data_IF_845801297249
#
_entry.id   IF_845801297249
#
_cell.length_a   1.000
_cell.length_b   1.000
_cell.length_c   1.000
_cell.angle_alpha   90.00
_cell.angle_beta   90.00
_cell.angle_gamma   90.00
#
_symmetry.space_group_name_H-M   'P 1'
#
loop_
_entity.id
_entity.type
_entity.pdbx_description
1 polymer ?
#
# COMPACT_ATOMS: atom_id res chain seq x y z
N UNK A 1 4.02 -18.46 -30.33
CA UNK A 1 5.33 -18.93 -30.11
C UNK A 1 5.05 -19.78 -29.33
N UNK A 2 5.59 -21.58 -30.03
CA UNK A 2 6.14 -22.36 -29.71
C UNK A 2 7.42 -22.66 -29.22
N UNK A 3 7.44 -22.92 -28.30
CA UNK A 3 9.21 -23.34 -27.42
C UNK A 3 8.74 -24.57 -27.60
N UNK A 4 9.84 -25.82 -28.35
CA UNK A 4 10.06 -26.68 -28.30
C UNK A 4 11.30 -27.21 -27.33
N UNK A 5 11.54 -27.50 -26.32
CA UNK A 5 12.21 -28.07 -25.27
C UNK A 5 12.17 -30.00 -25.35
N UNK A 6 13.69 -30.36 -25.25
CA UNK A 6 13.80 -31.53 -25.46
C UNK A 6 13.89 -32.39 -23.93
N UNK A 7 13.44 -33.39 -23.05
CA UNK A 7 12.97 -33.53 -22.52
C UNK A 7 13.04 -34.95 -22.26
N UNK A 8 14.72 -35.52 -21.78
CA UNK A 8 15.01 -36.61 -22.07
C UNK A 8 15.28 -37.39 -23.36
N UNK A 9 14.17 -38.44 -23.96
CA UNK A 9 14.43 -38.83 -25.31
C UNK A 9 13.12 -38.51 -25.65
N UNK A 10 12.18 -37.54 -25.38
CA UNK A 10 11.50 -36.63 -26.08
C UNK A 10 11.28 -35.32 -26.15
N UNK A 11 10.20 -34.89 -27.40
CA UNK A 11 10.28 -33.34 -27.22
C UNK A 11 8.69 -32.96 -26.41
N UNK A 12 9.16 -31.84 -25.76
CA UNK A 12 8.01 -31.25 -25.21
C UNK A 12 7.91 -29.76 -26.05
N UNK A 13 6.51 -29.78 -26.33
CA UNK A 13 5.89 -28.37 -27.18
C UNK A 13 5.26 -27.47 -26.10
N UNK A 14 5.86 -26.16 -25.61
CA UNK A 14 4.96 -25.28 -24.53
C UNK A 14 4.66 -24.15 -25.41
N UNK A 15 2.90 -24.29 -25.81
CA UNK A 15 2.05 -23.20 -26.46
C UNK A 15 1.76 -22.45 -25.79
N UNK A 16 1.34 -21.51 -25.87
CA UNK A 16 0.21 -20.01 -25.69
C UNK A 16 -0.55 -20.10 -26.20
N UNK A 17 -2.33 -20.51 -25.77
CA UNK A 17 -3.31 -20.15 -25.57
C UNK A 17 -3.67 -18.62 -25.37
N UNK A 18 -4.33 -18.24 -26.28
CA UNK A 18 -4.90 -16.58 -25.55
C UNK A 18 -6.49 -16.39 -26.78
N UNK A 19 -7.00 -15.79 -25.67
CA UNK A 19 -8.58 -15.63 -26.30
C UNK A 19 -9.60 -17.08 -26.30
N UNK A 20 -9.23 -18.01 -25.17
CA UNK A 20 -10.21 -19.54 -25.00
C UNK A 20 -11.46 -18.81 -24.23
N UNK A 21 -12.45 -19.24 -25.24
CA UNK A 21 -13.99 -18.85 -24.59
C UNK A 21 -14.25 -20.12 -23.39
N UNK A 22 -13.39 -21.08 -23.26
CA UNK A 22 -13.55 -22.54 -22.70
C UNK A 22 -12.68 -23.19 -21.97
N UNK A 23 -12.22 -22.97 -20.94
CA UNK A 23 -10.70 -23.36 -20.26
C UNK A 23 -11.69 -24.83 -19.98
N UNK A 24 -12.91 -25.02 -19.27
CA UNK A 24 -13.37 -26.63 -19.42
C UNK A 24 -12.97 -28.06 -20.39
N UNK A 25 -13.35 -27.19 -21.82
CA UNK A 25 -12.90 -28.26 -22.78
C UNK A 25 -11.99 -28.48 -23.33
N UNK A 26 -10.79 -27.61 -22.69
CA UNK A 26 -9.41 -28.35 -22.76
C UNK A 26 -8.79 -28.81 -21.23
N UNK A 27 -9.20 -28.51 -20.74
CA UNK A 27 -9.26 -29.45 -19.47
C UNK A 27 -9.71 -30.98 -19.97
N UNK A 28 -10.62 -31.27 -20.07
CA UNK A 28 -11.17 -32.55 -20.66
C UNK A 28 -10.47 -32.99 -21.51
N UNK A 29 -9.70 -32.19 -22.80
CA UNK A 29 -8.81 -32.93 -23.77
C UNK A 29 -7.26 -33.11 -23.02
N UNK A 30 -7.15 -32.38 -22.09
CA UNK A 30 -5.58 -33.24 -20.94
C UNK A 30 -5.86 -34.23 -20.57
N UNK A 31 -7.00 -34.47 -20.41
CA UNK A 31 -7.50 -35.67 -19.61
C UNK A 31 -7.80 -37.02 -20.49
N UNK A 32 -8.48 -36.65 -22.02
CA UNK A 32 -8.46 -37.43 -22.78
C UNK A 32 -6.74 -38.29 -23.78
N UNK A 33 -6.20 -37.43 -23.96
CA UNK A 33 -4.53 -37.55 -24.27
C UNK A 33 -3.45 -38.16 -23.09
N UNK A 34 -4.27 -38.75 -21.75
CA UNK A 34 -3.48 -39.52 -20.88
C UNK A 34 -2.19 -38.98 -20.58
N UNK A 35 -1.86 -37.91 -20.04
CA UNK A 35 -0.61 -36.97 -19.66
C UNK A 35 0.01 -36.37 -20.62
N UNK A 36 -0.16 -36.99 -22.04
CA UNK A 36 0.70 -35.76 -23.28
C UNK A 36 0.29 -34.59 -23.42
N UNK A 37 -0.81 -34.13 -22.81
CA UNK A 37 -0.91 -32.28 -22.73
C UNK A 37 -1.54 -32.29 -21.25
N UNK A 38 -0.68 -30.94 -21.10
CA UNK A 38 -0.44 -30.45 -19.92
C UNK A 38 -1.24 -29.17 -19.70
N UNK A 39 -2.12 -28.73 -19.32
CA UNK A 39 -3.04 -27.76 -19.29
C UNK A 39 -2.42 -26.79 -18.60
N UNK A 40 -1.44 -25.68 -18.26
CA UNK A 40 -1.26 -25.00 -17.19
C UNK A 40 -2.05 -23.47 -17.58
N UNK A 41 -2.93 -23.34 -16.37
CA UNK A 41 -3.49 -22.39 -16.49
C UNK A 41 -3.17 -21.36 -15.27
N UNK A 42 -2.28 -20.45 -15.89
CA UNK A 42 -1.39 -19.39 -15.40
C UNK A 42 -2.55 -18.34 -14.59
N UNK A 43 -3.64 -18.11 -14.94
CA UNK A 43 -4.90 -17.20 -14.60
C UNK A 43 -5.12 -18.00 -13.35
N UNK A 44 -5.81 -18.96 -13.43
CA UNK A 44 -6.12 -19.77 -12.40
C UNK A 44 -4.79 -19.94 -11.03
N UNK A 45 -3.73 -20.12 -11.37
CA UNK A 45 -2.45 -20.74 -10.66
C UNK A 45 -2.38 -19.09 -9.63
N UNK A 46 -2.47 -18.01 -10.65
CA UNK A 46 -2.00 -16.57 -9.97
C UNK A 46 -2.79 -16.48 -9.42
N UNK A 47 -4.31 -16.59 -9.60
CA UNK A 47 -5.79 -16.10 -8.59
C UNK A 47 -5.55 -17.06 -7.41
N UNK A 48 -5.10 -18.34 -7.62
CA UNK A 48 -4.98 -18.77 -5.98
C UNK A 48 -3.77 -18.70 -5.60
N UNK A 49 -2.84 -18.47 -5.87
CA UNK A 49 -2.11 -18.07 -5.09
C UNK A 49 -2.04 -16.82 -4.53
N UNK A 50 -2.57 -15.18 -5.13
CA UNK A 50 -2.89 -14.08 -4.76
C UNK A 50 -4.17 -14.16 -3.24
N UNK A 51 -5.17 -15.08 -3.29
CA UNK A 51 -6.13 -15.66 -2.55
C UNK A 51 -5.62 -16.07 -0.93
N UNK A 52 -4.36 -17.42 -1.75
CA UNK A 52 -3.66 -17.93 -0.59
C UNK A 52 -2.93 -17.22 0.46
N UNK A 53 -1.56 -16.11 -0.59
CA UNK A 53 -1.55 -14.90 0.05
C UNK A 53 -2.08 -13.68 0.56
N UNK A 54 -2.94 -13.26 0.16
CA UNK A 54 -3.77 -12.47 0.80
C UNK A 54 -4.47 -12.38 1.99
N UNK A 55 -4.66 -13.39 2.32
CA UNK A 55 -4.82 -13.79 4.20
C UNK A 55 -3.29 -13.69 5.08
N UNK A 56 -2.52 -14.10 4.30
CA UNK A 56 -1.02 -13.91 5.03
C UNK A 56 -0.74 -12.36 5.26
N UNK A 57 -0.92 -11.49 3.96
CA UNK A 57 -0.56 -10.32 3.96
C UNK A 57 -1.23 -9.56 4.71
N UNK A 58 -2.21 -9.93 4.82
CA UNK A 58 -3.03 -8.86 6.12
C UNK A 58 -3.16 -9.39 7.84
N UNK A 59 -2.75 -10.53 7.82
CA UNK A 59 -2.23 -11.02 9.17
C UNK A 59 -0.81 -10.15 10.04
N UNK A 60 0.23 -10.56 8.56
CA UNK A 60 1.51 -9.68 8.60
C UNK A 60 1.25 -8.15 9.00
N UNK A 61 0.27 -7.75 8.32
CA UNK A 61 -0.22 -5.99 7.88
C UNK A 61 -0.77 -6.03 9.37
N UNK A 62 -1.60 -6.41 9.88
CA UNK A 62 -2.24 -6.00 11.57
C UNK A 62 -1.23 -6.48 12.56
N UNK A 63 -0.20 -7.50 12.04
CA UNK A 63 0.63 -7.34 13.15
C UNK A 63 1.56 -6.59 13.62
N UNK A 64 1.58 -6.05 11.75
CA UNK A 64 2.94 -4.77 11.77
C UNK A 64 1.81 -3.16 12.95
N UNK A 65 0.97 -3.19 12.17
CA UNK A 65 0.27 -2.13 13.00
C UNK A 65 0.12 -2.18 14.46
N UNK A 66 -0.56 -3.38 14.90
CA UNK A 66 -0.35 -3.68 16.62
C UNK A 66 1.13 -3.25 17.12
N UNK A 67 2.39 -3.96 16.66
CA UNK A 67 3.36 -3.54 17.04
C UNK A 67 3.81 -1.95 16.98
N UNK A 68 3.38 -1.32 16.09
CA UNK A 68 3.27 -0.08 15.85
C UNK A 68 2.73 0.59 16.64
N UNK A 69 1.16 0.77 17.42
CA UNK A 69 0.41 1.31 18.43
C UNK A 69 1.56 0.81 19.38
N UNK A 70 1.82 -0.07 20.11
CA UNK A 70 2.70 -0.58 21.24
C UNK A 70 3.96 0.41 21.10
N UNK A 71 4.68 0.16 19.68
CA UNK A 71 6.00 1.35 19.68
C UNK A 71 5.55 2.85 19.90
N UNK A 72 4.19 3.37 19.69
CA UNK A 72 4.39 4.51 19.55
C UNK A 72 3.36 4.90 21.12
N UNK A 73 2.98 3.78 22.17
CA UNK A 73 2.15 4.12 22.83
C UNK A 73 3.37 4.45 24.20
N UNK A 74 4.57 3.26 24.06
CA UNK A 74 5.56 2.87 24.87
C UNK A 74 6.55 4.53 24.98
N UNK A 75 6.91 4.59 23.38
CA UNK A 75 7.81 5.34 23.34
C UNK A 75 6.90 7.42 24.18
N UNK A 76 5.54 7.37 23.53
CA UNK A 76 5.12 8.80 24.73
C UNK A 76 4.79 8.31 25.45
N UNK A 77 4.53 6.95 26.13
CA UNK A 77 4.31 6.77 27.51
C UNK A 77 3.08 7.84 28.19
N UNK A 78 1.75 7.63 27.20
CA UNK A 78 0.70 8.19 27.45
C UNK A 78 -0.22 8.30 26.41
N UNK A 79 -1.31 7.16 26.74
CA UNK A 79 -2.38 6.43 26.05
C UNK A 79 -3.40 7.57 24.78
N UNK A 80 -3.18 8.75 26.00
CA UNK A 80 -3.97 10.35 25.05
C UNK A 80 -3.10 10.67 24.04
N UNK A 81 -1.82 10.84 24.30
CA UNK A 81 -0.82 11.57 23.22
C UNK A 81 -0.55 10.35 21.97
N UNK A 82 -0.58 8.85 22.58
CA UNK A 82 -0.53 7.88 21.62
C UNK A 82 -1.71 7.76 20.54
N UNK A 83 -3.20 8.29 20.83
CA UNK A 83 -4.35 8.44 19.71
C UNK A 83 -3.60 9.86 19.70
N UNK A 84 -3.59 10.82 19.89
CA UNK A 84 -3.75 12.13 19.26
C UNK A 84 -2.78 12.24 18.05
N UNK A 85 -1.81 10.90 17.88
CA UNK A 85 -0.46 10.48 16.74
C UNK A 85 -1.16 9.53 15.62
N UNK A 86 -2.18 8.64 16.51
CA UNK A 86 -2.56 7.30 15.81
C UNK A 86 -3.89 7.81 15.26
N UNK A 87 -4.64 8.14 15.92
CA UNK A 87 -5.91 8.82 15.15
C UNK A 87 -6.12 9.49 13.87
N UNK A 88 -5.11 10.48 13.68
CA UNK A 88 -5.04 11.27 12.47
C UNK A 88 -4.43 10.05 11.13
N UNK A 89 -3.35 9.34 11.74
CA UNK A 89 -3.07 8.24 11.10
C UNK A 89 -3.83 7.40 10.44
N UNK A 90 -4.85 6.74 11.35
CA UNK A 90 -6.23 5.68 11.15
C UNK A 90 -7.07 6.77 10.05
N UNK A 91 -7.41 7.30 10.27
CA UNK A 91 -8.41 8.23 9.83
C UNK A 91 -7.67 8.66 8.88
N UNK A 92 -6.52 9.44 7.46
CA UNK A 92 -5.84 9.46 7.03
C UNK A 92 -6.27 8.04 6.00
N UNK A 93 -5.61 6.79 6.62
CA UNK A 93 -5.52 5.49 6.15
C UNK A 93 -6.75 5.11 5.88
N UNK A 94 -7.88 5.15 6.28
CA UNK A 94 -9.30 4.86 5.87
C UNK A 94 -9.80 6.09 4.86
N UNK A 95 -9.61 7.25 4.90
CA UNK A 95 -9.63 8.46 4.08
C UNK A 95 -9.44 8.26 2.44
N UNK A 96 -8.12 7.12 2.91
CA UNK A 96 -7.67 6.87 1.03
C UNK A 96 -8.12 5.50 1.00
N UNK A 97 -8.27 4.53 1.60
CA UNK A 97 -9.50 3.77 1.02
C UNK A 97 -10.82 3.68 0.70
N UNK A 98 -11.27 4.98 1.12
CA UNK A 98 -12.73 5.11 1.16
C UNK A 98 -12.26 6.16 -0.44
N UNK A 99 -11.44 6.68 -0.96
CA UNK A 99 -11.14 7.70 -1.97
C UNK A 99 -10.59 6.39 -3.24
N UNK A 100 -10.24 5.82 -2.93
CA UNK A 100 -9.51 4.69 -4.07
C UNK A 100 -11.02 3.73 -4.50
N UNK A 101 -11.71 3.57 -3.28
CA UNK A 101 -12.68 2.84 -3.46
C UNK A 101 -14.44 3.61 -4.21
N UNK A 102 -14.45 4.62 -4.03
CA UNK A 102 -15.37 5.85 -4.55
C UNK A 102 -14.32 5.92 -5.99
N UNK A 103 -13.52 6.00 -6.69
CA UNK A 103 -13.09 6.19 -7.89
C UNK A 103 -13.27 4.75 -8.59
N UNK A 104 -13.84 3.54 -8.06
CA UNK A 104 -14.34 2.35 -8.50
C UNK A 104 -12.47 1.94 -8.88
N UNK A 105 -11.07 2.02 -8.15
CA UNK A 105 -9.99 1.21 -8.13
C UNK A 105 -10.49 -0.06 -7.25
N UNK A 106 -9.97 -1.36 -7.93
CA UNK A 106 -9.83 -2.50 -7.36
C UNK A 106 -8.29 -2.56 -6.44
N UNK A 107 -9.03 -2.77 -5.07
CA UNK A 107 -8.05 -3.02 -4.39
C UNK A 107 -6.93 -3.98 -4.37
N UNK A 108 -5.81 -3.85 -5.06
CA UNK A 108 -4.27 -5.01 -4.78
C UNK A 108 -3.75 -5.00 -4.38
N UNK A 109 -2.86 -6.18 -3.74
CA UNK A 109 -1.87 -6.16 -2.71
C UNK A 109 -0.97 -4.58 -3.12
N UNK A 110 -0.95 -4.17 -4.03
CA UNK A 110 0.25 -3.12 -4.04
C UNK A 110 -0.21 -2.09 -3.37
N UNK A 111 -1.91 -2.35 -3.25
CA UNK A 111 -2.31 -0.69 -2.88
C UNK A 111 -2.08 -1.05 -1.05
N UNK A 112 -2.32 -1.96 -0.63
CA UNK A 112 -1.99 -2.39 0.86
C UNK A 112 -0.36 -2.59 1.28
N UNK A 113 0.67 -2.64 0.50
CA UNK A 113 1.57 -2.46 0.66
C UNK A 113 2.03 -1.04 0.74
N UNK A 114 1.92 -0.09 -0.74
CA UNK A 114 1.52 1.47 -0.47
C UNK A 114 0.94 2.17 0.47
N UNK A 115 -0.21 1.38 1.19
CA UNK A 115 -0.96 2.26 2.32
C UNK A 115 -0.12 2.12 3.88
N UNK A 116 0.86 0.61 3.81
CA UNK A 116 1.41 1.09 4.85
C UNK A 116 2.90 1.88 4.72
N UNK A 117 3.15 1.88 3.81
CA UNK A 117 4.30 2.93 3.29
C UNK A 117 4.06 4.61 3.24
N UNK A 118 2.71 4.78 2.94
CA UNK A 118 1.74 6.00 3.55
C UNK A 118 1.90 6.46 5.17
N UNK A 119 1.41 5.68 5.15
CA UNK A 119 1.47 5.24 7.33
C UNK A 119 2.62 5.78 7.81
N UNK A 120 3.57 5.37 7.32
CA UNK A 120 5.33 4.78 7.53
C UNK A 120 5.50 6.57 7.89
N UNK A 121 5.39 7.29 6.46
CA UNK A 121 5.74 8.74 6.21
C UNK A 121 4.75 9.54 7.26
N UNK A 122 3.39 9.13 7.43
CA UNK A 122 2.22 10.03 8.02
C UNK A 122 3.15 9.59 9.68
N UNK A 123 3.41 8.96 10.31
CA UNK A 123 3.87 8.77 11.53
C UNK A 123 4.95 9.96 11.67
N UNK A 124 5.48 9.90 10.90
CA UNK A 124 6.75 11.43 10.87
C UNK A 124 6.11 12.51 10.98
N UNK A 125 5.15 12.80 10.46
CA UNK A 125 4.14 13.97 10.39
C UNK A 125 3.67 14.73 11.73
N UNK A 126 2.92 12.93 12.06
CA UNK A 126 1.89 13.13 13.51
C UNK A 126 3.33 13.75 14.52
N UNK A 127 4.39 12.37 14.61
CA UNK A 127 5.77 12.67 15.56
C UNK A 127 5.83 14.27 15.73
N UNK A 128 5.74 14.64 14.60
CA UNK A 128 6.62 15.85 14.23
C UNK A 128 5.64 17.12 15.04
N UNK A 129 3.88 16.95 14.56
CA UNK A 129 2.69 18.14 15.58
C UNK A 129 2.69 17.43 16.80
N UNK A 130 3.27 16.20 17.11
CA UNK A 130 3.38 15.92 18.95
C UNK A 130 4.41 16.54 19.60
N UNK A 131 5.73 16.96 18.65
CA UNK A 131 6.81 16.99 19.70
C UNK A 131 7.31 18.65 19.58
N UNK A 132 6.04 19.40 19.26
CA UNK A 132 6.55 21.22 19.23
C UNK A 132 7.62 21.68 20.55
N UNK A 133 8.46 22.14 20.41
CA UNK A 133 9.15 22.45 21.26
C UNK A 133 8.80 23.90 22.14
N UNK A 134 8.67 24.72 21.26
CA UNK A 134 7.81 25.75 21.72
C UNK A 134 8.64 26.98 21.74
N UNK A 135 9.79 26.47 21.11
CA UNK A 135 10.31 27.98 20.50
C UNK A 135 10.40 27.87 18.71
N UNK A 136 9.78 29.23 18.34
CA UNK A 136 8.87 29.31 17.26
C UNK A 136 9.66 29.36 16.19
N UNK A 137 10.72 30.15 16.61
CA UNK A 137 11.91 29.77 15.09
C UNK A 137 12.37 28.21 14.56
N UNK A 138 12.50 27.20 15.70
CA UNK A 138 12.38 25.83 15.21
C UNK A 138 11.68 25.11 15.06
N UNK A 139 9.76 25.29 15.60
CA UNK A 139 9.10 24.92 14.97
C UNK A 139 8.37 25.93 13.78
N UNK A 140 8.84 26.73 13.58
CA UNK A 140 8.91 26.92 11.88
C UNK A 140 9.87 26.45 10.84
N UNK A 141 11.08 26.25 11.48
CA UNK A 141 12.28 25.29 10.32
C UNK A 141 12.28 23.98 10.33
N UNK A 142 11.46 23.76 10.88
CA UNK A 142 10.79 21.98 10.95
C UNK A 142 9.80 21.76 10.27
N UNK A 143 8.81 22.96 10.53
CA UNK A 143 7.44 23.14 9.47
C UNK A 143 7.80 23.07 7.82
N UNK A 144 8.90 24.23 7.57
CA UNK A 144 9.49 23.71 6.64
C UNK A 144 9.99 22.94 5.24
N UNK A 145 11.03 22.52 6.41
CA UNK A 145 11.88 20.95 6.27
C UNK A 145 10.55 20.37 6.12
N UNK A 146 9.46 19.79 6.97
CA UNK A 146 8.26 19.12 6.81
C UNK A 146 7.83 18.83 5.21
N UNK A 147 7.28 20.51 5.00
CA UNK A 147 6.57 21.04 3.92
C UNK A 147 7.38 20.36 2.47
N UNK A 148 8.85 20.76 2.53
CA UNK A 148 9.55 20.27 1.59
C UNK A 148 9.86 18.80 1.08
N UNK A 149 9.90 18.22 2.45
CA UNK A 149 9.50 16.50 2.41
C UNK A 149 8.40 16.04 1.99
N UNK A 150 7.18 16.76 2.02
CA UNK A 150 5.73 16.54 1.23
C UNK A 150 5.52 16.69 0.17
N UNK A 151 6.13 17.88 -0.16
CA UNK A 151 6.52 18.68 -1.65
C UNK A 151 7.15 17.30 -2.35
N UNK A 152 8.32 16.85 -2.21
CA UNK A 152 8.99 16.16 -2.70
C UNK A 152 8.24 14.79 -2.68
N UNK A 153 7.87 14.26 -1.84
CA UNK A 153 6.86 13.27 -1.91
C UNK A 153 5.78 13.29 -2.58
N UNK A 154 4.74 13.95 -2.35
CA UNK A 154 3.95 14.18 -3.80
C UNK A 154 4.46 14.57 -5.11
N UNK A 155 5.56 15.22 -5.30
CA UNK A 155 5.89 15.17 -6.67
C UNK A 155 6.55 14.02 -7.53
N UNK A 156 7.12 13.47 -6.57
CA UNK A 156 7.79 11.29 -6.80
C UNK A 156 6.46 11.12 -7.22
N UNK A 157 5.51 10.40 -6.28
CA UNK A 157 5.05 9.68 -6.09
C UNK A 157 3.34 10.07 -7.00
N UNK A 158 3.12 11.32 -7.02
CA UNK A 158 2.27 12.17 -8.19
C UNK A 158 2.94 11.65 -9.60
N UNK A 159 3.94 11.85 -9.92
CA UNK A 159 4.31 11.46 -11.28
C UNK A 159 4.11 9.95 -11.69
N UNK A 160 4.77 9.27 -10.69
CA UNK A 160 4.74 7.41 -10.61
C UNK A 160 3.38 7.16 -10.88
N UNK A 161 2.10 8.20 -9.76
CA UNK A 161 0.71 7.65 -10.44
C UNK A 161 0.47 8.17 -12.09
N UNK A 162 0.97 8.84 -13.07
CA UNK A 162 0.89 9.00 -14.33
C UNK A 162 0.88 7.89 -15.07
N UNK A 163 1.75 6.66 -14.44
CA UNK A 163 2.51 6.05 -15.13
C UNK A 163 1.37 5.22 -16.09
N UNK A 164 2.12 4.66 -17.38
CA UNK A 164 1.06 3.45 -18.18
C UNK A 164 1.44 2.29 -17.54
N UNK A 165 2.67 1.96 -16.21
CA UNK A 165 2.17 0.65 -16.10
C UNK A 165 1.58 0.89 -14.95
N UNK A 166 0.75 -0.59 -14.96
CA UNK A 166 -0.51 -0.60 -13.71
C UNK A 166 -0.02 -0.80 -11.96
N UNK A 167 0.97 -1.19 -12.04
CA UNK A 167 1.55 -1.22 -10.47
C UNK A 167 2.26 -0.06 -9.93
N UNK A 168 3.01 0.30 -10.65
CA UNK A 168 3.79 1.73 -10.36
C UNK A 168 2.41 3.36 -9.75
N UNK A 169 1.84 3.16 -11.24
CA UNK A 169 0.45 3.52 -11.03
C UNK A 169 -0.42 2.94 -9.64
N UNK A 170 -0.53 2.33 -9.40
CA UNK A 170 -1.32 1.70 -8.20
C UNK A 170 -0.71 2.25 -7.13
N UNK A 171 1.25 1.99 -6.83
CA UNK A 171 1.97 2.35 -5.52
C UNK A 171 1.58 4.36 -5.74
N UNK A 172 2.04 4.72 -6.64
CA UNK A 172 2.09 6.37 -6.83
C UNK A 172 0.59 7.19 -6.74
N UNK A 173 -0.72 6.75 -7.00
CA UNK A 173 -1.70 7.03 -6.32
C UNK A 173 -2.06 7.21 -4.99
N UNK A 174 -1.78 5.58 -4.52
CA UNK A 174 -2.00 5.83 -3.39
C UNK A 174 -1.09 5.62 -2.42
N UNK A 175 0.14 6.45 -1.98
CA UNK A 175 1.14 7.04 -1.68
C UNK A 175 1.21 8.48 -1.49
N UNK A 176 1.07 9.11 -2.88
CA UNK A 176 0.73 10.25 -3.21
C UNK A 176 -0.50 10.78 -1.99
N UNK A 177 -1.79 10.36 -2.16
CA UNK A 177 -3.07 10.42 -1.58
C UNK A 177 -2.79 10.46 0.05
N UNK A 178 -2.47 9.28 -0.05
CA UNK A 178 -1.73 9.03 1.88
C UNK A 178 -0.97 10.20 2.03
N UNK A 179 0.13 10.52 1.59
CA UNK A 179 0.99 11.77 2.51
C UNK A 179 0.62 13.40 2.15
N UNK A 180 -0.98 13.06 1.62
CA UNK A 180 -1.55 14.41 1.34
C UNK A 180 -2.46 14.26 2.78
N UNK A 181 -2.95 13.41 2.68
CA UNK A 181 -3.87 13.15 3.78
C UNK A 181 -3.30 13.01 5.15
N UNK A 182 -2.65 12.15 5.24
CA UNK A 182 -1.67 11.95 6.48
C UNK A 182 -1.03 13.54 6.72
N UNK A 183 -0.75 14.52 6.36
CA UNK A 183 -0.42 15.69 6.65
C UNK A 183 -0.93 16.59 6.88
N UNK A 184 -2.16 16.58 6.11
CA UNK A 184 -3.16 17.64 6.05
C UNK A 184 -3.96 17.34 7.49
N UNK A 185 -4.03 15.94 7.63
CA UNK A 185 -5.06 15.31 9.21
C UNK A 185 -4.03 15.63 9.96
N UNK A 186 -2.60 15.57 9.74
CA UNK A 186 -1.86 15.58 11.02
C UNK A 186 -1.65 17.09 11.98
N UNK A 187 -2.14 17.98 11.14
CA UNK A 187 -2.18 19.91 10.87
C UNK A 187 -3.04 19.77 11.53
N UNK A 188 -4.39 19.55 11.13
CA UNK A 188 -5.66 19.82 11.45
C UNK A 188 -5.82 19.18 12.58
N UNK A 189 -5.34 18.73 13.40
CA UNK A 189 -5.57 18.09 14.37
C UNK A 189 -4.36 17.97 15.44
N UNK A 190 -3.72 18.62 14.55
CA UNK A 190 -2.25 18.95 15.78
C UNK A 190 -2.76 20.18 17.40
N UNK A 191 -2.25 19.45 18.45
CA UNK A 191 -3.12 20.14 19.59
C UNK A 191 -3.50 21.74 19.45
N UNK A 192 -4.38 22.33 19.33
CA UNK A 192 -4.25 24.17 19.85
C UNK A 192 -3.69 24.57 21.27
N UNK A 193 -3.43 23.73 21.83
CA UNK A 193 -2.83 24.26 23.53
C UNK A 193 -1.75 25.78 23.12
N UNK A 194 -1.09 25.42 22.45
CA UNK A 194 0.02 27.25 22.55
C UNK A 194 -0.76 28.32 22.02
N UNK A 195 -2.13 28.58 21.39
CA UNK A 195 -2.69 29.56 21.59
C UNK A 195 -3.62 30.19 22.78
N UNK A 196 -3.11 29.54 24.02
CA UNK A 196 -3.92 29.50 25.03
C UNK A 196 -2.92 29.93 26.01
N UNK A 197 -1.67 30.08 25.93
CA UNK A 197 -0.68 30.56 26.85
C UNK A 197 0.04 31.57 26.27
N UNK A 198 -0.96 33.14 26.38
CA UNK A 198 -0.55 34.65 26.60
C UNK A 198 -0.91 34.77 27.95
N UNK A 199 -0.22 35.43 28.97
CA UNK A 199 -0.53 35.35 30.96
C UNK A 199 -1.72 36.91 30.19
#
# INVERSE_FOLDING_TARGET
ESMLVQQGDGWAGLGTLSGVSDPAAFAMLAKETNGAVHLLDLKASTESLIVAYRHRILVALGIAALLLCIAVTLALRSVRRALHVLGPMTLATLLVLVVLRACGIPLSLFHLVSLTLAAGLGLHYALFFERRTGDEREDLRTLHATLVCVASALLVFGVLALSSVPVLRAIGLTVALGVAFHFTLSVLMAPAEHLRREP
#
